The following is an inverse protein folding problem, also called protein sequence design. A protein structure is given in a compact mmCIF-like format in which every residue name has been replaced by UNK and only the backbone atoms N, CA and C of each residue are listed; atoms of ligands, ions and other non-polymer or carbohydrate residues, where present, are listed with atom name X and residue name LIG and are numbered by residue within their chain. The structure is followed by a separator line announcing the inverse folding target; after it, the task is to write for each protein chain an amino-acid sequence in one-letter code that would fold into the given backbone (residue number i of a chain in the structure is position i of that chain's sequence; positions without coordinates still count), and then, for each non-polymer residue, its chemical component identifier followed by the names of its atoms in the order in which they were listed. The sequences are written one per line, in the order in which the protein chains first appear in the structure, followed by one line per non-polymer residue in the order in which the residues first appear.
data_IF_625778372991
#
_entry.id   IF_625778372991
#
_cell.length_a   1.000
_cell.length_b   1.000
_cell.length_c   1.000
_cell.angle_alpha   90.00
_cell.angle_beta   90.00
_cell.angle_gamma   90.00
#
_symmetry.space_group_name_H-M   'P 1'
#
loop_
_entity.id
_entity.type
_entity.pdbx_description
1 polymer ?
#
# COMPACT_ATOMS: atom_id res chain seq x y z
N UNK A 1 -1.50 15.99 16.60
CA UNK A 1 -1.74 15.13 16.22
C UNK A 1 -0.69 14.58 15.12
N UNK A 2 -0.53 14.86 14.13
CA UNK A 2 0.33 14.31 13.26
C UNK A 2 1.67 13.81 13.91
N UNK A 3 2.21 14.40 14.85
CA UNK A 3 3.44 14.54 14.79
C UNK A 3 3.87 13.67 15.78
N UNK A 4 3.04 13.48 16.80
CA UNK A 4 3.17 11.98 17.63
C UNK A 4 2.52 10.77 16.74
N UNK A 5 1.24 10.90 16.16
CA UNK A 5 1.39 10.09 14.97
C UNK A 5 3.04 9.36 14.56
N UNK A 6 3.61 10.44 13.29
CA UNK A 6 4.36 10.25 12.85
C UNK A 6 5.87 9.64 13.68
N UNK A 7 5.94 9.85 15.32
CA UNK A 7 6.47 9.07 16.01
C UNK A 7 6.73 7.87 16.41
N UNK A 8 5.13 7.47 16.69
CA UNK A 8 4.86 6.06 17.06
C UNK A 8 4.83 5.04 15.75
N UNK A 9 5.03 5.74 14.87
CA UNK A 9 5.26 5.12 13.31
C UNK A 9 6.39 4.59 13.28
N UNK A 10 7.29 5.76 13.62
CA UNK A 10 8.79 5.91 13.24
C UNK A 10 9.04 4.55 14.52
N UNK A 11 8.93 4.76 15.33
CA UNK A 11 9.07 3.60 16.51
C UNK A 11 8.66 2.12 16.23
N UNK A 12 7.63 1.89 15.59
CA UNK A 12 7.23 1.20 15.44
C UNK A 12 7.56 0.48 13.99
N UNK A 13 8.52 1.25 13.17
CA UNK A 13 9.29 0.60 11.81
C UNK A 13 10.81 0.16 12.43
N UNK A 14 11.38 0.81 13.76
CA UNK A 14 12.30 0.83 14.41
C UNK A 14 12.67 -0.35 14.91
N UNK A 15 11.51 -0.82 15.43
CA UNK A 15 11.59 -2.18 16.25
C UNK A 15 10.86 -3.68 15.69
N UNK A 16 10.71 -2.93 14.45
CA UNK A 16 10.08 -4.18 13.67
C UNK A 16 11.41 -4.41 12.33
N UNK A 17 12.17 -5.35 11.92
CA UNK A 17 13.00 -6.17 10.93
C UNK A 17 12.57 -5.63 9.50
N UNK A 18 13.44 -5.48 8.96
CA UNK A 18 13.28 -5.37 7.57
C UNK A 18 11.83 -5.88 6.82
N UNK A 19 11.47 -6.41 7.40
CA UNK A 19 10.07 -7.54 6.22
C UNK A 19 8.79 -6.67 6.53
N UNK A 20 8.71 -5.69 7.56
CA UNK A 20 7.79 -4.74 7.76
C UNK A 20 7.25 -4.40 6.57
N UNK A 21 5.69 -4.34 6.50
CA UNK A 21 4.77 -4.33 5.09
C UNK A 21 4.70 -2.47 5.25
N UNK A 22 5.62 -1.94 6.02
CA UNK A 22 5.30 -0.63 5.50
C UNK A 22 6.22 0.01 4.75
N UNK A 23 6.25 0.56 3.62
CA UNK A 23 6.68 1.32 2.50
C UNK A 23 7.14 2.77 3.00
N UNK A 24 8.11 2.99 2.41
CA UNK A 24 8.66 4.65 2.24
C UNK A 24 7.88 4.76 0.73
N UNK A 25 7.62 6.10 0.84
CA UNK A 25 7.61 6.26 -0.94
C UNK A 25 8.41 5.75 -1.90
N UNK A 26 9.87 5.65 -1.45
CA UNK A 26 10.75 5.60 -2.00
C UNK A 26 10.63 3.92 -2.74
N UNK A 27 10.06 2.74 -1.76
CA UNK A 27 10.30 1.54 -1.46
C UNK A 27 8.77 1.56 -2.24
N UNK A 28 8.06 2.06 -1.87
CA UNK A 28 6.54 1.81 -2.69
C UNK A 28 6.67 1.99 -4.28
N UNK A 29 7.85 3.24 -5.14
CA UNK A 29 7.47 3.86 -6.44
C UNK A 29 8.82 2.78 -7.02
N UNK A 30 9.13 2.32 -6.59
CA UNK A 30 10.02 0.87 -6.99
C UNK A 30 9.50 -0.23 -6.82
N UNK A 31 8.24 -0.73 -5.74
CA UNK A 31 7.77 -1.83 -5.68
C UNK A 31 6.75 -1.62 -7.15
N UNK A 32 6.22 -0.31 -7.75
CA UNK A 32 5.48 -0.43 -8.67
C UNK A 32 6.01 -1.03 -9.74
N UNK A 33 7.25 -0.19 -10.28
CA UNK A 33 8.11 -0.46 -11.07
C UNK A 33 8.19 -2.06 -11.64
N UNK A 34 9.09 -2.38 -10.54
CA UNK A 34 9.44 -3.82 -10.12
C UNK A 34 7.75 -4.93 -10.48
N UNK A 35 6.67 -4.38 -10.57
CA UNK A 35 5.31 -4.96 -10.45
C UNK A 35 5.08 -4.93 -12.08
N UNK A 36 5.23 -4.13 -12.40
CA UNK A 36 5.76 -3.09 -14.16
C UNK A 36 6.48 -4.54 -15.20
N UNK A 37 7.57 -4.34 -14.44
CA UNK A 37 8.62 -5.54 -14.98
C UNK A 37 8.13 -6.62 -15.32
N UNK A 38 7.90 -6.89 -13.88
CA UNK A 38 7.51 -8.72 -13.81
C UNK A 38 6.14 -8.90 -14.82
N UNK A 39 5.28 -7.72 -14.95
CA UNK A 39 4.22 -8.17 -15.90
C UNK A 39 4.56 -8.17 -17.19
N UNK A 40 5.57 -7.51 -17.56
CA UNK A 40 6.47 -7.17 -18.94
C UNK A 40 7.25 -8.27 -19.79
N UNK A 41 7.86 -9.18 -18.53
CA UNK A 41 8.53 -10.40 -18.72
C UNK A 41 7.80 -11.78 -18.72
N UNK A 42 8.12 -11.95 -20.64
CA UNK A 42 7.13 -12.89 -20.96
C UNK A 42 8.40 -14.02 -20.89
N UNK A 43 9.81 -13.89 -20.91
CA UNK A 43 10.69 -15.32 -20.66
C UNK A 43 11.35 -14.75 -19.55
N UNK A 44 11.68 -16.24 -18.89
CA UNK A 44 12.85 -16.07 -17.97
C UNK A 44 12.44 -15.56 -16.76
N UNK A 45 11.06 -15.36 -16.19
CA UNK A 45 10.06 -15.35 -15.01
C UNK A 45 11.08 -16.16 -13.79
N UNK A 46 11.26 -15.25 -12.92
CA UNK A 46 11.83 -15.89 -11.44
C UNK A 46 10.78 -16.14 -10.87
N UNK A 47 11.04 -17.35 -10.07
CA UNK A 47 10.04 -17.64 -8.98
C UNK A 47 9.39 -16.06 -7.64
N UNK A 48 10.61 -15.03 -7.59
CA UNK A 48 10.05 -14.05 -7.30
C UNK A 48 9.69 -12.67 -7.95
N UNK A 49 9.40 -13.13 -9.57
CA UNK A 49 8.48 -12.52 -10.38
C UNK A 49 6.16 -12.67 -10.13
N UNK A 50 6.94 -14.57 -10.25
CA UNK A 50 5.03 -14.95 -9.65
C UNK A 50 5.19 -14.84 -8.53
N UNK A 51 5.63 -14.45 -7.61
CA UNK A 51 5.77 -14.13 -6.02
C UNK A 51 5.09 -12.56 -5.70
N UNK A 52 5.70 -11.84 -6.82
CA UNK A 52 5.29 -10.54 -6.79
C UNK A 52 3.90 -10.33 -7.60
N UNK A 53 4.11 -10.96 -8.67
CA UNK A 53 2.40 -10.76 -9.09
C UNK A 53 1.35 -11.31 -8.49
N UNK A 54 1.51 -12.53 -7.85
CA UNK A 54 0.61 -12.77 -6.86
C UNK A 54 0.25 -12.00 -5.60
N UNK A 55 0.91 -11.05 -5.29
CA UNK A 55 1.15 -10.31 -3.77
C UNK A 55 0.46 -8.94 -4.55
N UNK A 56 0.98 -8.81 -5.87
CA UNK A 56 0.61 -7.27 -5.96
C UNK A 56 -0.04 -7.31 -7.55
N UNK A 57 -0.48 -5.75 -7.62
CA UNK A 57 -0.94 -5.50 -9.20
C UNK A 57 -0.86 -4.14 -9.24
N UNK A 58 -0.45 -3.17 -10.12
CA UNK A 58 -1.01 -1.84 -10.39
C UNK A 58 -1.86 -1.48 -11.28
N UNK A 59 -2.40 -0.63 -10.46
CA UNK A 59 -3.76 -0.08 -11.43
C UNK A 59 -3.40 1.77 -11.80
N UNK A 60 -3.71 2.25 -13.14
CA UNK A 60 -3.80 3.50 -13.33
C UNK A 60 -4.96 4.14 -12.62
N UNK A 61 -4.63 5.48 -12.29
CA UNK A 61 -6.13 6.13 -11.73
C UNK A 61 -5.55 7.45 -12.08
N UNK A 62 -6.38 8.33 -13.42
CA UNK A 62 -6.12 9.32 -13.84
C UNK A 62 -4.03 9.00 -14.72
N UNK A 63 -3.92 10.54 -13.57
CA UNK A 63 -2.11 10.12 -14.31
C UNK A 63 -1.37 9.46 -13.24
N UNK A 64 -2.20 8.74 -12.35
CA UNK A 64 -1.01 8.47 -11.04
C UNK A 64 -1.81 6.59 -10.95
N UNK A 65 0.13 6.11 -10.93
CA UNK A 65 -0.06 4.51 -10.82
C UNK A 65 -0.54 4.60 -9.35
N UNK A 66 -0.45 3.56 -8.59
CA UNK A 66 -1.44 2.99 -7.45
C UNK A 66 -0.72 1.11 -7.65
N UNK A 67 -0.56 0.98 -6.42
CA UNK A 67 -0.37 -0.18 -6.36
C UNK A 67 -1.35 -0.94 -5.38
N UNK A 68 -1.75 -2.05 -5.91
CA UNK A 68 -3.30 -2.29 -5.39
C UNK A 68 -2.90 -4.02 -5.24
N UNK A 69 -3.57 -4.65 -4.67
CA UNK A 69 -3.82 -6.07 -3.98
C UNK A 69 -4.57 -6.57 -5.33
N UNK A 70 -4.35 -7.73 -6.42
CA UNK A 70 -4.67 -8.00 -7.84
C UNK A 70 -5.87 -8.54 -7.35
N UNK A 71 -6.82 -7.96 -8.42
CA UNK A 71 -8.02 -7.87 -8.33
C UNK A 71 -8.71 -9.74 -8.71
N UNK A 72 -9.42 -10.44 -7.90
CA UNK A 72 -10.17 -11.53 -8.09
C UNK A 72 -11.55 -11.12 -8.65
N UNK A 73 -11.60 -12.17 -10.10
CA UNK A 73 -13.25 -12.34 -10.47
C UNK A 73 -14.27 -12.18 -9.07
N UNK A 74 -15.14 -11.41 -9.15
CA UNK A 74 -15.97 -11.54 -8.24
C UNK A 74 -15.92 -10.39 -7.08
N UNK A 75 -14.81 -9.79 -6.65
CA UNK A 75 -14.80 -9.07 -5.74
C UNK A 75 -14.61 -7.44 -6.50
N UNK A 76 -15.74 -6.49 -5.80
CA UNK A 76 -16.06 -5.68 -5.76
C UNK A 76 -14.61 -4.39 -5.26
N UNK A 77 -14.36 -4.67 -4.10
CA UNK A 77 -13.79 -3.69 -3.71
C UNK A 77 -12.55 -3.84 -3.71
N UNK A 78 -11.75 -3.01 -4.61
CA UNK A 78 -10.37 -2.53 -4.74
C UNK A 78 -9.46 -2.09 -3.88
N UNK A 79 -8.70 -2.69 -3.24
CA UNK A 79 -7.75 -2.28 -2.14
C UNK A 79 -6.24 -1.80 -2.24
N UNK A 80 -6.46 -0.66 -2.10
CA UNK A 80 -5.00 -0.04 -1.97
C UNK A 80 -3.94 -0.23 -0.88
N UNK A 81 -2.46 -0.94 -1.41
CA UNK A 81 -1.40 0.06 -1.22
C UNK A 81 -0.84 1.43 -1.11
N UNK A 82 -0.62 1.56 0.29
CA UNK A 82 -0.62 2.90 0.28
C UNK A 82 1.06 3.54 1.13
N UNK A 83 1.79 4.24 0.98
CA UNK A 83 3.19 4.33 1.78
C UNK A 83 3.14 5.48 2.38
N UNK A 84 3.88 5.37 3.51
CA UNK A 84 4.31 5.47 4.58
C UNK A 84 3.55 7.11 5.60
N UNK A 85 3.79 7.79 4.51
CA UNK A 85 3.84 9.44 4.47
C UNK A 85 2.15 10.01 3.90
N UNK A 86 1.36 8.78 3.04
CA UNK A 86 0.14 8.85 3.02
C UNK A 86 -0.80 8.57 4.59
N UNK A 87 0.15 7.71 5.00
CA UNK A 87 -1.33 7.03 6.29
C UNK A 87 -2.02 8.07 6.89
N UNK A 88 -1.06 8.63 7.74
CA UNK A 88 -1.91 10.25 8.49
C UNK A 88 -3.09 10.93 7.81
N UNK A 89 -2.88 10.81 6.21
CA UNK A 89 -3.97 11.76 5.70
C UNK A 89 -5.12 10.97 5.54
N UNK A 90 -4.88 10.17 5.15
CA UNK A 90 -5.85 9.24 5.26
C UNK A 90 -6.60 8.56 5.87
N UNK A 91 -5.98 8.56 7.39
CA UNK A 91 -6.51 7.92 8.55
C UNK A 91 -7.70 9.48 8.86
N UNK A 92 -6.59 10.29 8.97
CA UNK A 92 -7.37 11.22 9.63
C UNK A 92 -8.61 12.11 8.32
N UNK A 93 -8.63 12.05 7.78
CA UNK A 93 -9.69 11.90 6.26
C UNK A 93 -10.27 11.25 7.16
N UNK A 94 -10.60 10.04 7.12
CA UNK A 94 -11.48 8.82 7.25
C UNK A 94 -12.25 9.29 8.09
N UNK A 95 -11.52 9.65 9.55
CA UNK A 95 -12.03 10.06 10.90
C UNK A 95 -13.01 11.66 11.26
N UNK A 96 -12.49 12.21 9.81
CA UNK A 96 -13.23 13.52 10.09
C UNK A 96 -14.40 12.90 9.37
N UNK A 97 -14.75 12.18 8.01
CA UNK A 97 -15.70 12.26 7.08
C UNK A 97 -17.18 11.37 8.31
N UNK A 98 -16.85 10.59 8.74
CA UNK A 98 -17.33 9.42 9.62
C UNK A 98 -18.23 10.48 10.66
N UNK A 99 -17.31 11.83 10.97
CA UNK A 99 -18.19 12.50 12.50
C UNK A 99 -17.07 11.81 13.68
N UNK A 100 -16.29 12.20 13.22
CA UNK A 100 -14.76 11.42 14.39
C UNK A 100 -15.51 10.14 15.00
N UNK A 101 -15.77 9.21 14.13
CA UNK A 101 -15.95 7.87 14.69
C UNK A 101 -14.81 7.32 14.77
N UNK A 102 -14.73 6.17 16.00
CA UNK A 102 -13.13 5.57 16.22
C UNK A 102 -13.19 4.49 15.71
N UNK A 103 -12.09 3.53 16.00
CA UNK A 103 -11.74 2.63 15.27
C UNK A 103 -12.58 1.37 14.21
N UNK A 104 -13.45 0.81 15.22
CA UNK A 104 -14.51 -0.01 14.52
C UNK A 104 -15.54 0.42 13.26
N UNK A 105 -15.80 2.19 13.36
CA UNK A 105 -16.31 2.84 12.42
C UNK A 105 -15.40 3.08 11.11
N UNK A 106 -14.26 3.07 11.11
CA UNK A 106 -13.33 3.42 10.05
C UNK A 106 -12.52 2.03 9.73
N UNK A 107 -13.09 0.78 10.57
CA UNK A 107 -12.97 -0.15 9.66
C UNK A 107 -14.28 -0.88 8.92
N UNK A 108 -15.31 -0.28 8.62
CA UNK A 108 -16.21 -0.32 8.02
C UNK A 108 -16.39 0.38 7.01
#
# INVERSE_FOLDING_TARGET
MKHRFDERLNELCLSKGQNTQILTKPQYLELIEKVKTSKSKVVNKKPEDYQRLRRFDVMTIGEKEKLIVPVEEGKEQIRFYVHREEIFQLLHDAHISIGHGGRNRMEK
#
